data_IF_083350070954
#
_entry.id   IF_083350070954
#
_cell.length_a   1.000
_cell.length_b   1.000
_cell.length_c   1.000
_cell.angle_alpha   90.00
_cell.angle_beta   90.00
_cell.angle_gamma   90.00
#
_symmetry.space_group_name_H-M   'P 1'
#
loop_
_entity.id
_entity.type
_entity.pdbx_description
1 polymer ?
#
# COMPACT_ATOMS: atom_id res chain seq x y z
N UNK A 1 -16.84 -7.74 6.12
CA UNK A 1 -17.08 -6.71 6.53
C UNK A 1 -16.18 -5.58 5.88
N UNK A 2 -16.27 -4.16 5.66
CA UNK A 2 -15.56 -3.50 4.65
C UNK A 2 -14.13 -2.98 6.15
N UNK A 3 -13.74 -2.47 5.30
CA UNK A 3 -12.32 -1.93 6.21
C UNK A 3 -12.62 -0.95 6.83
N UNK A 4 -13.32 0.22 6.50
CA UNK A 4 -13.74 1.43 7.22
C UNK A 4 -14.64 0.90 8.13
N UNK A 5 -15.54 -0.44 8.51
CA UNK A 5 -16.21 -1.22 9.11
C UNK A 5 -15.50 -1.70 10.47
N UNK A 6 -14.31 -2.31 10.06
CA UNK A 6 -13.26 -3.12 10.95
C UNK A 6 -12.85 -1.84 11.59
N UNK A 7 -11.91 -0.62 11.36
CA UNK A 7 -11.45 0.13 12.02
C UNK A 7 -12.41 0.85 12.80
N UNK A 8 -13.81 1.17 12.82
CA UNK A 8 -15.36 1.61 13.49
C UNK A 8 -15.57 0.52 14.31
N UNK A 9 -15.37 -0.97 14.31
CA UNK A 9 -15.68 -1.61 15.26
C UNK A 9 -14.35 -1.73 16.79
N UNK A 10 -13.84 -1.09 16.50
CA UNK A 10 -12.51 -1.32 17.97
C UNK A 10 -12.65 0.03 18.66
N UNK A 11 -12.41 -0.12 19.74
CA UNK A 11 -12.43 1.50 20.87
C UNK A 11 -10.41 1.96 20.77
N UNK A 12 -9.88 1.46 20.18
CA UNK A 12 -8.39 1.23 20.01
C UNK A 12 -8.08 1.40 18.70
N UNK A 13 -6.79 2.08 18.50
CA UNK A 13 -6.71 2.48 17.25
C UNK A 13 -6.10 1.09 16.81
N UNK A 14 -7.19 0.82 15.61
CA UNK A 14 -6.80 -0.52 14.97
C UNK A 14 -4.96 -1.04 14.10
N UNK A 15 -5.00 -2.24 14.25
CA UNK A 15 -3.07 -2.35 13.97
C UNK A 15 -3.79 -3.20 12.32
N UNK A 16 -2.98 -2.89 11.63
CA UNK A 16 -3.03 -3.78 10.11
C UNK A 16 -1.59 -3.76 9.61
N UNK A 17 -1.39 -4.11 8.42
CA UNK A 17 0.05 -4.12 7.57
C UNK A 17 -0.04 -4.77 6.80
N UNK A 18 0.92 -4.43 5.82
CA UNK A 18 1.48 -4.50 4.23
C UNK A 18 2.38 -6.52 4.17
N UNK A 19 1.99 -7.04 3.07
CA UNK A 19 2.91 -7.94 3.40
C UNK A 19 2.91 -7.95 1.26
N UNK A 20 4.57 -8.06 1.29
CA UNK A 20 5.01 -8.22 -0.23
C UNK A 20 4.77 -9.74 -0.23
N UNK A 21 4.26 -10.40 -1.26
CA UNK A 21 4.43 -11.54 -2.07
C UNK A 21 6.21 -11.80 -2.28
N UNK A 22 6.35 -13.29 -2.05
CA UNK A 22 7.89 -13.96 -2.26
C UNK A 22 8.21 -13.69 -3.92
N UNK A 23 9.33 -13.80 -3.91
CA UNK A 23 9.60 -14.23 -4.87
C UNK A 23 9.75 -15.67 -5.94
N UNK A 24 9.20 -15.90 -6.97
CA UNK A 24 9.17 -17.30 -7.68
C UNK A 24 10.57 -17.83 -7.25
N UNK A 25 9.86 -19.79 -7.08
CA UNK A 25 10.45 -20.27 -6.39
C UNK A 25 10.64 -20.43 -5.12
N UNK A 26 9.95 -19.11 -4.34
CA UNK A 26 9.62 -19.48 -2.67
C UNK A 26 8.45 -19.39 -2.27
N UNK A 27 7.98 -20.27 -1.24
CA UNK A 27 6.72 -20.98 -1.22
C UNK A 27 6.20 -20.42 -0.63
N UNK A 28 4.72 -20.44 -0.11
CA UNK A 28 3.44 -19.69 0.63
C UNK A 28 4.59 -19.49 2.38
N UNK A 29 4.95 -20.16 2.91
CA UNK A 29 5.80 -20.38 4.02
C UNK A 29 6.04 -18.87 4.84
N UNK A 30 7.15 -18.47 4.25
CA UNK A 30 7.36 -17.22 4.22
C UNK A 30 6.50 -16.03 4.77
N UNK A 31 5.49 -16.21 3.71
CA UNK A 31 4.09 -15.14 4.02
C UNK A 31 3.58 -15.85 5.26
N UNK A 32 3.02 -17.02 5.69
CA UNK A 32 2.48 -17.63 6.82
C UNK A 32 3.42 -16.84 8.09
N UNK A 33 4.65 -17.39 8.31
CA UNK A 33 5.97 -17.48 8.89
C UNK A 33 5.38 -15.28 9.29
N UNK A 34 5.30 -14.59 8.39
CA UNK A 34 4.96 -13.02 8.94
C UNK A 34 3.86 -12.85 9.45
N UNK A 35 2.93 -13.05 8.74
CA UNK A 35 1.22 -13.29 9.50
C UNK A 35 1.09 -13.89 10.92
N UNK A 36 2.30 -15.38 11.11
CA UNK A 36 2.09 -15.97 12.50
C UNK A 36 3.12 -15.71 13.43
N UNK A 37 4.02 -14.07 13.32
CA UNK A 37 4.22 -13.22 14.18
C UNK A 37 3.46 -11.99 14.52
N UNK A 38 2.76 -11.52 13.49
CA UNK A 38 2.15 -10.30 13.70
C UNK A 38 0.64 -10.74 14.04
N UNK A 39 -0.01 -12.03 13.96
CA UNK A 39 -1.48 -12.09 14.39
C UNK A 39 -1.45 -11.82 15.93
N UNK A 40 -0.76 -11.99 16.66
CA UNK A 40 -0.98 -11.32 18.38
C UNK A 40 -1.51 -10.27 18.41
N UNK A 41 -1.43 -9.19 17.69
CA UNK A 41 -1.82 -7.81 17.68
C UNK A 41 -3.43 -7.80 16.90
N UNK A 42 -3.68 -8.91 16.82
CA UNK A 42 -5.62 -8.83 16.28
C UNK A 42 -5.03 -7.91 15.09
N UNK A 43 -4.29 -7.91 14.00
CA UNK A 43 -4.65 -7.14 12.51
C UNK A 43 -6.02 -7.34 12.23
N UNK A 44 -6.47 -6.17 12.18
CA UNK A 44 -8.19 -5.65 11.57
C UNK A 44 -8.16 -5.95 9.92
N UNK A 45 -7.03 -5.92 9.37
CA UNK A 45 -6.98 -6.55 7.68
C UNK A 45 -5.76 -6.55 7.39
N UNK A 46 -5.23 -7.36 6.26
CA UNK A 46 -3.76 -7.02 5.96
C UNK A 46 -3.92 -6.90 4.24
N UNK A 47 -3.05 -5.66 3.76
CA UNK A 47 -2.83 -5.25 2.31
C UNK A 47 -1.75 -6.53 2.12
N UNK A 48 -2.37 -6.64 0.82
CA UNK A 48 -1.13 -7.62 -0.20
C UNK A 48 -1.05 -6.36 -1.50
N UNK A 49 0.63 -6.42 -1.59
CA UNK A 49 1.22 -5.70 -2.40
C UNK A 49 0.84 -6.61 -4.26
N UNK A 50 0.85 -5.84 -4.99
CA UNK A 50 1.03 -6.51 -6.40
C UNK A 50 1.94 -5.65 -6.95
N UNK A 51 2.74 -6.46 -7.68
CA UNK A 51 3.74 -6.47 -8.98
C UNK A 51 3.68 -6.58 -9.81
N UNK A 52 3.79 -5.50 -10.81
CA UNK A 52 4.18 -5.29 -12.65
C UNK A 52 4.90 -6.46 -13.09
N UNK A 53 4.43 -7.25 -14.29
CA UNK A 53 5.32 -8.11 -15.09
C UNK A 53 6.23 -6.84 -15.37
N UNK A 54 7.61 -7.31 -15.22
CA UNK A 54 8.95 -6.82 -15.86
C UNK A 54 9.42 -7.39 -17.66
N UNK A 55 9.56 -6.57 -18.46
CA UNK A 55 10.36 -6.80 -19.95
C UNK A 55 11.49 -7.66 -19.27
N UNK A 56 11.68 -8.58 -19.83
CA UNK A 56 13.17 -9.16 -19.74
C UNK A 56 13.87 -9.18 -21.41
N UNK A 57 15.30 -8.66 -21.67
CA UNK A 57 15.67 -8.71 -23.31
C UNK A 57 16.66 -9.35 -23.21
N UNK A 58 16.68 -10.44 -23.76
CA UNK A 58 17.54 -11.83 -23.97
C UNK A 58 18.68 -11.68 -25.11
N UNK A 59 19.55 -11.31 -25.60
CA UNK A 59 20.57 -11.25 -26.59
C UNK A 59 20.79 -12.49 -27.22
N UNK A 60 20.46 -12.38 -28.97
CA UNK A 60 20.28 -13.64 -29.60
C UNK A 60 21.58 -13.86 -29.95
N UNK A 61 22.20 -12.53 -29.97
CA UNK A 61 23.24 -12.79 -31.01
C UNK A 61 22.78 -11.50 -32.33
N UNK A 62 24.13 -11.20 -32.71
CA UNK A 62 23.90 -10.53 -33.79
C UNK A 62 22.98 -8.99 -33.47
N UNK A 63 23.46 -8.28 -32.42
CA UNK A 63 22.41 -7.28 -32.25
C UNK A 63 20.71 -7.15 -32.06
N UNK A 64 20.44 -8.33 -32.21
CA UNK A 64 19.18 -8.88 -32.09
C UNK A 64 18.92 -9.34 -30.49
N UNK A 65 17.48 -8.91 -30.08
CA UNK A 65 16.87 -8.73 -28.30
C UNK A 65 15.50 -9.58 -28.60
N UNK A 66 15.34 -10.50 -28.03
CA UNK A 66 13.82 -11.25 -27.48
C UNK A 66 13.48 -10.05 -26.30
N UNK A 67 12.81 -9.79 -26.43
CA UNK A 67 11.84 -9.24 -25.29
C UNK A 67 10.81 -10.49 -24.91
N UNK A 68 10.59 -10.21 -23.76
CA UNK A 68 10.02 -11.56 -22.81
C UNK A 68 9.73 -11.02 -21.77
N UNK A 69 8.17 -11.12 -21.40
CA UNK A 69 7.21 -10.54 -20.16
C UNK A 69 7.50 -11.85 -19.14
N UNK A 70 8.38 -11.38 -17.99
CA UNK A 70 8.58 -12.13 -16.98
C UNK A 70 7.75 -11.42 -15.25
N UNK A 71 6.76 -12.63 -15.01
CA UNK A 71 6.35 -12.35 -13.64
C UNK A 71 7.81 -12.48 -12.47
N UNK A 72 7.60 -12.16 -11.41
CA UNK A 72 8.89 -12.31 -10.48
C UNK A 72 7.85 -12.59 -9.24
N UNK A 73 6.32 -12.85 -9.34
CA UNK A 73 5.57 -12.74 -7.69
C UNK A 73 4.35 -13.60 -8.05
N UNK A 74 4.22 -14.40 -7.30
CA UNK A 74 2.54 -14.63 -7.27
C UNK A 74 1.58 -13.48 -6.93
N UNK A 75 0.30 -13.50 -7.82
CA UNK A 75 -0.78 -12.70 -8.26
C UNK A 75 -1.09 -12.79 -6.74
N UNK A 76 -1.95 -10.89 -6.55
CA UNK A 76 -2.18 -10.48 -4.91
C UNK A 76 -3.88 -11.42 -4.86
N UNK A 77 -4.63 -11.82 -5.71
CA UNK A 77 -5.57 -12.46 -5.90
C UNK A 77 -5.52 -14.19 -5.15
N UNK A 78 -4.01 -14.90 -5.75
CA UNK A 78 -3.64 -16.20 -5.39
C UNK A 78 -3.51 -16.13 -3.76
N UNK A 79 -2.81 -14.71 -3.26
CA UNK A 79 -2.14 -14.26 -2.11
C UNK A 79 -2.86 -14.22 -0.57
N UNK A 80 -4.41 -13.31 -1.77
CA UNK A 80 -5.41 -13.26 -0.70
C UNK A 80 -6.49 -14.23 -0.38
N UNK A 81 -6.70 -14.96 -1.14
CA UNK A 81 -7.23 -16.19 -1.04
C UNK A 81 -6.65 -17.16 -0.28
N UNK A 82 -5.27 -17.37 -0.07
CA UNK A 82 -4.54 -18.36 0.67
C UNK A 82 -4.27 -17.94 1.98
N UNK A 83 -4.47 -16.28 2.42
CA UNK A 83 -4.41 -15.67 3.42
C UNK A 83 -5.79 -15.57 4.48
N UNK A 84 -6.80 -15.51 3.46
CA UNK A 84 -8.36 -15.14 4.17
C UNK A 84 -8.94 -16.71 4.36
N UNK A 85 -8.44 -17.31 3.53
CA UNK A 85 -8.85 -19.07 4.04
C UNK A 85 -7.93 -19.73 4.90
N UNK A 86 -6.68 -19.01 5.25
CA UNK A 86 -6.41 -20.16 6.27
C UNK A 86 -6.10 -19.51 8.02
N UNK A 87 -6.50 -18.08 7.43
CA UNK A 87 -6.36 -16.67 9.09
C UNK A 87 -7.71 -16.23 9.27
N UNK A 88 -8.70 -16.15 8.52
CA UNK A 88 -9.76 -15.45 8.13
C UNK A 88 -9.60 -14.38 8.78
N UNK A 89 -9.05 -13.39 8.45
CA UNK A 89 -8.58 -12.00 8.28
C UNK A 89 -8.78 -11.59 7.09
N UNK A 90 -9.49 -10.17 6.79
CA UNK A 90 -9.80 -9.71 5.67
C UNK A 90 -8.31 -9.18 5.22
N UNK A 91 -8.68 -9.77 3.49
CA UNK A 91 -7.06 -9.06 2.85
C UNK A 91 -7.51 -7.73 2.03
N UNK A 92 -6.76 -7.28 1.50
CA UNK A 92 -6.96 -5.84 1.26
C UNK A 92 -5.85 -6.37 -0.20
N UNK A 93 -5.88 -6.56 -1.55
CA UNK A 93 -5.60 -6.51 -2.69
C UNK A 93 -5.36 -5.47 -3.26
N UNK A 94 -3.90 -5.20 -3.30
CA UNK A 94 -3.59 -3.69 -4.10
C UNK A 94 -3.69 -4.23 -5.53
N UNK A 95 -4.55 -3.16 -6.17
CA UNK A 95 -5.17 -3.12 -7.79
C UNK A 95 -4.20 -2.10 -8.29
N UNK A 96 -3.58 -2.07 -9.63
CA UNK A 96 -2.49 -0.67 -10.06
C UNK A 96 -3.28 -0.73 -11.84
N UNK A 97 -2.53 0.50 -11.81
CA UNK A 97 -2.46 1.15 -13.19
C UNK A 97 -1.08 0.13 -13.82
N UNK A 98 -0.13 0.12 -13.11
CA UNK A 98 1.04 -0.10 -13.59
C UNK A 98 0.96 -1.59 -13.98
N UNK A 99 1.33 -1.58 -15.25
CA UNK A 99 1.72 -3.04 -15.35
C UNK A 99 0.46 -3.99 -15.97
N UNK A 100 -1.00 -3.30 -16.14
CA UNK A 100 -2.16 -4.01 -16.18
C UNK A 100 -2.75 -3.18 -17.11
N UNK A 101 -3.46 -3.96 -18.51
CA UNK A 101 -4.59 -3.04 -19.60
C UNK A 101 -5.72 -3.34 -18.68
N UNK A 102 -7.14 -2.89 -19.40
CA UNK A 102 -8.07 -2.57 -18.44
C UNK A 102 -8.75 -3.96 -18.17
N UNK A 103 -8.77 -4.86 -19.32
CA UNK A 103 -9.26 -6.64 -19.20
C UNK A 103 -8.40 -7.36 -18.10
N UNK A 104 -6.94 -6.85 -18.32
CA UNK A 104 -6.19 -7.51 -17.14
C UNK A 104 -6.70 -7.34 -15.60
N UNK A 105 -6.88 -5.75 -15.39
CA UNK A 105 -7.63 -5.82 -14.94
C UNK A 105 -9.08 -6.00 -13.92
N UNK A 106 -10.10 -6.26 -14.96
CA UNK A 106 -11.37 -6.98 -15.21
C UNK A 106 -10.90 -8.70 -14.51
N UNK A 107 -10.43 -9.26 -15.09
CA UNK A 107 -10.20 -10.61 -14.89
C UNK A 107 -9.82 -10.84 -13.26
N UNK A 108 -8.57 -9.73 -13.11
CA UNK A 108 -8.25 -9.71 -11.16
C UNK A 108 -9.79 -9.32 -10.65
N UNK A 109 -10.61 -8.25 -11.25
CA UNK A 109 -11.71 -8.06 -10.53
C UNK A 109 -13.22 -9.34 -10.29
N UNK A 110 -12.76 -9.96 -11.39
CA UNK A 110 -13.96 -11.23 -11.51
C UNK A 110 -13.56 -12.70 -10.60
N UNK A 111 -11.83 -12.59 -10.28
CA UNK A 111 -11.46 -13.44 -9.51
C UNK A 111 -11.79 -13.52 -8.43
N UNK A 112 -11.19 -12.09 -7.37
CA UNK A 112 -11.66 -11.45 -6.42
C UNK A 112 -13.36 -11.52 -5.75
N UNK A 113 -14.27 -11.27 -6.45
CA UNK A 113 -15.60 -10.90 -6.30
C UNK A 113 -15.65 -12.67 -6.31
N UNK A 114 -15.36 -13.50 -7.08
CA UNK A 114 -15.71 -14.99 -7.10
C UNK A 114 -15.45 -15.44 -5.97
N UNK A 115 -14.12 -15.01 -5.01
CA UNK A 115 -13.74 -15.58 -4.01
C UNK A 115 -13.71 -14.99 -2.91
N UNK A 116 -15.62 -13.96 -3.26
CA UNK A 116 -15.67 -13.04 -1.67
C UNK A 116 -14.93 -12.00 -0.92
N UNK A 117 -13.79 -11.64 -1.78
CA UNK A 117 -12.52 -10.36 -1.51
C UNK A 117 -13.18 -9.29 -1.58
N UNK A 118 -13.76 -8.49 -1.39
CA UNK A 118 -14.01 -6.84 -2.09
C UNK A 118 -13.39 -5.72 -1.48
N UNK A 119 -13.03 -5.84 -0.33
CA UNK A 119 -11.72 -4.80 -0.24
C UNK A 119 -10.47 -4.64 -1.04
N UNK A 120 -10.19 -3.47 -1.57
CA UNK A 120 -9.36 -3.25 -2.18
C UNK A 120 -8.29 -2.05 -1.37
N UNK A 121 -7.16 -2.02 -2.27
CA UNK A 121 -6.05 -0.86 -2.36
C UNK A 121 -6.09 -0.18 -3.91
N UNK A 122 -6.39 0.81 -4.51
CA UNK A 122 -6.59 1.25 -5.75
C UNK A 122 -5.57 2.38 -5.55
N UNK A 123 -4.59 1.89 -6.39
CA UNK A 123 -3.04 2.73 -6.80
C UNK A 123 -2.74 2.90 -8.52
N UNK A 124 -1.95 3.73 -8.32
CA UNK A 124 -1.22 4.02 -9.67
C UNK A 124 -0.32 3.24 -10.09
N UNK A 125 0.17 2.94 -8.59
CA UNK A 125 1.60 2.00 -9.06
C UNK A 125 2.94 2.88 -9.34
N UNK A 126 4.22 1.98 -9.78
CA UNK A 126 5.11 3.07 -9.93
C UNK A 126 5.66 2.85 -11.39
N UNK A 127 5.84 4.03 -12.30
CA UNK A 127 7.35 3.67 -12.94
C UNK A 127 8.17 2.06 -12.94
N UNK A 128 8.43 1.81 -14.14
CA UNK A 128 9.00 0.95 -14.13
C UNK A 128 10.73 1.48 -14.10
N UNK A 129 11.49 0.58 -13.39
CA UNK A 129 12.98 0.86 -13.30
C UNK A 129 13.56 2.03 -14.78
N UNK A 130 13.41 1.47 -15.64
CA UNK A 130 14.32 2.06 -17.08
C UNK A 130 13.33 3.65 -17.16
N UNK A 131 12.61 3.45 -16.47
CA UNK A 131 11.45 4.73 -17.59
C UNK A 131 11.66 5.99 -16.49
N UNK A 132 11.65 7.12 -17.37
CA UNK A 132 11.53 8.78 -16.78
C UNK A 132 10.33 8.54 -15.91
N UNK A 133 9.46 8.18 -16.75
CA UNK A 133 8.13 8.66 -16.11
C UNK A 133 6.79 7.93 -16.22
N UNK A 134 5.93 7.73 -15.60
CA UNK A 134 4.88 6.12 -15.37
C UNK A 134 4.84 6.56 -16.76
N UNK A 135 4.66 5.29 -17.62
CA UNK A 135 3.33 4.58 -18.95
C UNK A 135 3.00 3.40 -18.79
N UNK A 136 1.46 3.60 -18.91
CA UNK A 136 0.48 2.60 -19.05
C UNK A 136 0.84 1.72 -19.67
N UNK A 137 0.18 0.49 -19.38
CA UNK A 137 0.23 -0.76 -20.30
C UNK A 137 -0.86 -0.11 -21.46
N UNK A 138 -0.40 -0.97 -22.79
CA UNK A 138 -1.46 -0.67 -24.02
C UNK A 138 -3.12 -0.85 -23.11
N UNK A 139 -4.14 0.13 -23.72
CA UNK A 139 -4.86 0.04 -22.87
C UNK A 139 -5.22 0.13 -21.72
N UNK A 140 -4.08 0.64 -20.66
CA UNK A 140 -4.10 0.84 -19.34
C UNK A 140 -4.78 2.37 -18.93
N UNK A 141 -4.38 2.50 -17.92
CA UNK A 141 -4.91 3.37 -17.49
C UNK A 141 -3.65 4.16 -16.53
N UNK A 142 -3.58 5.74 -16.54
CA UNK A 142 -2.87 6.78 -16.38
C UNK A 142 -2.77 6.98 -14.40
N UNK A 143 -3.88 6.97 -14.43
CA UNK A 143 -4.10 7.81 -12.85
C UNK A 143 -5.13 6.71 -12.38
N UNK A 144 -4.97 6.46 -10.93
CA UNK A 144 -6.14 5.84 -10.02
C UNK A 144 -6.87 6.14 -10.39
N UNK A 145 -7.81 7.49 -10.64
CA UNK A 145 -9.41 8.03 -10.84
C UNK A 145 -9.85 6.93 -11.69
N UNK A 146 -9.14 6.51 -12.92
CA UNK A 146 -9.82 6.39 -14.01
C UNK A 146 -9.93 4.49 -13.68
N UNK A 147 -9.11 3.94 -12.92
CA UNK A 147 -8.89 2.44 -12.54
C UNK A 147 -9.90 2.63 -11.18
N UNK A 148 -10.69 3.68 -10.52
CA UNK A 148 -11.60 3.17 -9.79
C UNK A 148 -13.06 3.91 -10.53
N UNK A 149 -13.08 4.55 -11.32
CA UNK A 149 -14.05 4.79 -12.39
C UNK A 149 -14.41 3.09 -12.72
N UNK A 150 -13.57 2.60 -13.57
CA UNK A 150 -13.70 1.03 -13.44
C UNK A 150 -14.35 0.18 -12.61
N UNK A 151 -13.87 -0.45 -11.72
CA UNK A 151 -13.96 -0.57 -10.26
C UNK A 151 -15.76 -0.11 -10.00
N UNK A 152 -16.09 0.87 -9.92
CA UNK A 152 -17.35 1.42 -10.21
C UNK A 152 -18.14 1.13 -10.96
N UNK A 153 -17.90 1.03 -12.27
CA UNK A 153 -18.61 0.31 -13.29
C UNK A 153 -18.67 -0.91 -13.21
N UNK A 154 -17.46 -2.00 -12.78
CA UNK A 154 -17.95 -3.29 -12.44
C UNK A 154 -19.24 -3.54 -11.12
N UNK A 155 -18.86 -2.74 -10.39
CA UNK A 155 -19.89 -2.46 -9.14
C UNK A 155 -21.28 -2.31 -9.78
N UNK A 156 -21.42 -1.43 -11.20
CA UNK A 156 -22.91 -1.68 -11.31
C UNK A 156 -23.16 -2.74 -12.50
N UNK A 157 -22.39 -3.62 -12.89
CA UNK A 157 -22.53 -4.71 -13.61
C UNK A 157 -22.07 -4.24 -14.82
N UNK A 158 -21.66 -2.89 -15.03
CA UNK A 158 -20.68 -2.68 -16.86
C UNK A 158 -19.18 -3.15 -16.97
N UNK A 159 -19.18 -3.85 -17.95
CA UNK A 159 -17.77 -4.86 -17.84
C UNK A 159 -16.81 -3.96 -19.26
N UNK A 160 -15.51 -4.43 -19.60
CA UNK A 160 -14.92 -3.41 -20.54
C UNK A 160 -15.55 -3.68 -21.57
N UNK A 161 -15.92 -4.58 -21.97
CA UNK A 161 -16.78 -5.07 -23.42
C UNK A 161 -18.04 -4.38 -23.60
N UNK A 162 -18.55 -3.92 -22.42
CA UNK A 162 -20.00 -3.00 -22.41
C UNK A 162 -21.11 -3.76 -22.32
N UNK A 163 -20.91 -4.84 -21.98
CA UNK A 163 -22.20 -6.00 -21.82
C UNK A 163 -22.68 -5.76 -20.32
N UNK A 164 -23.90 -4.98 -20.24
CA UNK A 164 -24.63 -4.95 -18.84
C UNK A 164 -24.72 -6.43 -18.19
N UNK A 165 -24.72 -6.79 -17.38
CA UNK A 165 -24.39 -7.86 -16.25
C UNK A 165 -25.05 -7.83 -15.17
N UNK A 166 -26.44 -8.63 -14.23
CA UNK A 166 -26.42 -8.04 -13.36
C UNK A 166 -25.66 -8.44 -12.15
N UNK A 167 -25.01 -7.73 -11.37
CA UNK A 167 -24.45 -8.34 -10.60
C UNK A 167 -25.09 -8.88 -9.14
N UNK A 168 -24.65 -9.92 -8.62
CA UNK A 168 -25.16 -10.23 -7.21
C UNK A 168 -24.64 -10.31 -6.39
N UNK A 169 -23.12 -10.47 -6.59
CA UNK A 169 -22.16 -10.66 -5.42
C UNK A 169 -21.93 -8.90 -4.65
N UNK A 170 -21.35 -8.90 -3.39
CA UNK A 170 -20.96 -7.82 -2.64
C UNK A 170 -19.90 -7.01 -3.67
N UNK A 171 -20.75 -5.70 -3.68
CA UNK A 171 -19.76 -4.22 -4.06
C UNK A 171 -18.17 -4.37 -3.62
N UNK A 172 -17.00 -4.36 -4.36
CA UNK A 172 -15.94 -3.79 -4.09
C UNK A 172 -16.00 -2.50 -2.96
N UNK A 173 -15.40 -2.29 -2.04
CA UNK A 173 -14.68 -1.28 -1.14
C UNK A 173 -13.78 -1.01 -1.54
N UNK A 174 -13.37 0.11 -1.60
CA UNK A 174 -11.59 0.86 -1.75
C UNK A 174 -11.03 1.54 -1.17
N UNK A 175 -9.56 2.00 -0.33
CA UNK A 175 -9.46 2.88 -0.61
C UNK A 175 -8.42 3.14 -1.41
N UNK A 176 -7.37 4.25 -1.25
CA UNK A 176 -6.81 4.85 -1.91
C UNK A 176 -4.98 5.04 -1.07
N UNK A 177 -4.41 5.62 -1.62
CA UNK A 177 -2.94 6.52 -1.30
C UNK A 177 -2.62 7.74 -0.99
N UNK A 178 -2.43 8.27 -0.30
CA UNK A 178 -1.94 9.67 0.06
C UNK A 178 -0.65 9.90 0.57
N UNK A 179 -0.10 11.15 0.50
CA UNK A 179 1.27 11.62 0.53
C UNK A 179 1.53 13.06 1.57
N UNK A 180 1.58 12.57 2.72
CA UNK A 180 1.62 14.14 3.74
C UNK A 180 3.11 14.63 3.50
N UNK A 181 3.82 14.32 3.13
CA UNK A 181 5.05 15.36 2.42
C UNK A 181 4.70 15.19 0.85
N UNK A 182 3.70 15.49 -0.11
CA UNK A 182 3.42 15.77 -1.49
C UNK A 182 3.92 14.47 -2.53
N UNK A 183 3.23 14.46 -3.45
CA UNK A 183 3.54 13.15 -4.32
C UNK A 183 4.95 13.72 -5.22
N UNK A 184 5.82 13.03 -5.57
CA UNK A 184 6.88 13.61 -6.07
C UNK A 184 6.51 14.14 -7.50
N UNK A 185 5.42 13.75 -8.35
CA UNK A 185 5.08 14.60 -9.43
C UNK A 185 3.95 15.72 -9.45
N UNK A 186 3.68 15.87 -8.11
CA UNK A 186 2.66 17.15 -8.37
C UNK A 186 3.31 18.36 -7.95
N UNK A 187 3.15 19.54 -8.45
CA UNK A 187 4.09 20.63 -7.87
C UNK A 187 3.74 21.32 -6.93
N UNK A 188 2.79 21.04 -6.09
CA UNK A 188 2.66 21.28 -4.77
C UNK A 188 1.29 20.54 -4.22
N UNK A 189 1.34 20.51 -2.90
CA UNK A 189 0.32 19.86 -1.16
C UNK A 189 -0.98 20.34 -2.12
N UNK A 190 -1.51 21.57 -2.84
CA UNK A 190 -2.46 21.92 -2.91
C UNK A 190 -3.31 20.96 -4.19
N UNK A 191 -2.84 20.52 -4.99
CA UNK A 191 -3.23 19.85 -6.56
C UNK A 191 -2.92 18.44 -5.67
N UNK A 192 -1.86 17.73 -5.11
CA UNK A 192 -2.00 16.50 -4.32
C UNK A 192 -3.29 16.22 -3.31
N UNK A 193 -3.56 17.40 -2.71
CA UNK A 193 -5.13 17.31 -1.70
C UNK A 193 -6.86 17.13 -2.76
N UNK A 194 -6.00 18.06 -3.71
CA UNK A 194 -7.09 18.29 -5.10
C UNK A 194 -7.61 16.76 -5.72
N UNK A 195 -6.34 15.81 -6.04
CA UNK A 195 -6.52 14.64 -6.31
C UNK A 195 -6.75 13.26 -5.57
N UNK A 196 -6.31 13.73 -4.20
CA UNK A 196 -6.88 13.25 -2.98
C UNK A 196 -8.63 13.12 -2.99
N UNK A 197 -9.29 14.80 -3.24
CA UNK A 197 -10.51 15.15 -3.11
C UNK A 197 -11.39 14.24 -4.46
N UNK A 198 -10.50 14.07 -5.39
CA UNK A 198 -11.37 13.73 -6.77
C UNK A 198 -11.32 12.12 -6.31
N UNK A 199 -10.08 11.09 -6.02
CA UNK A 199 -10.73 10.06 -5.56
C UNK A 199 -11.41 9.74 -4.88
N UNK A 200 -11.96 9.96 -3.22
CA UNK A 200 -13.09 10.35 -2.57
C UNK A 200 -14.04 10.34 -2.99
N UNK A 201 -14.32 11.74 -3.84
CA UNK A 201 -15.39 12.01 -4.45
C UNK A 201 -15.73 10.60 -5.69
N UNK A 202 -15.21 9.89 -6.40
CA UNK A 202 -15.29 8.65 -7.07
C UNK A 202 -15.29 7.91 -6.13
N UNK A 203 -15.43 7.56 -4.87
CA UNK A 203 -16.22 6.30 -3.60
C UNK A 203 -14.50 5.59 -3.07
N UNK A 204 -13.78 6.22 -3.12
CA UNK A 204 -12.96 6.08 -2.01
C UNK A 204 -13.29 6.17 -0.74
N UNK A 205 -13.18 4.89 0.49
CA UNK A 205 -13.86 4.89 1.57
C UNK A 205 -12.66 5.61 3.04
N UNK A 206 -11.66 5.71 2.73
CA UNK A 206 -10.36 5.90 3.34
C UNK A 206 -9.46 5.97 2.68
N UNK A 207 -8.06 6.69 3.23
CA UNK A 207 -6.47 6.67 2.61
C UNK A 207 -5.72 6.22 3.33
N UNK A 208 -4.25 5.12 2.64
CA UNK A 208 -3.60 5.23 3.37
C UNK A 208 -2.24 6.26 2.93
N UNK A 209 -1.64 6.63 3.92
CA UNK A 209 -0.60 7.71 3.72
C UNK A 209 0.91 6.96 3.20
N UNK A 210 1.85 7.25 2.09
CA UNK A 210 3.23 7.07 2.11
C UNK A 210 3.86 7.19 2.99
N UNK A 211 4.77 6.42 4.14
CA UNK A 211 5.16 6.21 5.20
C UNK A 211 6.47 7.51 5.14
N UNK A 212 5.85 7.87 6.66
CA UNK A 212 6.87 9.14 7.38
C UNK A 212 7.48 9.36 8.09
N UNK A 213 8.33 9.81 9.06
CA UNK A 213 9.08 9.75 10.24
C UNK A 213 8.90 11.32 11.05
N UNK A 214 8.18 12.25 10.24
CA UNK A 214 8.09 13.65 11.48
C UNK A 214 6.32 13.47 11.42
N UNK A 215 5.61 13.26 12.66
CA UNK A 215 4.11 13.36 12.47
C UNK A 215 3.61 14.75 12.47
N UNK A 216 4.80 15.70 12.12
CA UNK A 216 3.63 17.51 12.34
C UNK A 216 3.60 17.05 11.02
N UNK A 217 3.96 16.77 9.94
CA UNK A 217 3.70 16.71 8.79
C UNK A 217 2.85 15.47 8.51
N UNK A 218 2.43 14.61 8.74
CA UNK A 218 1.03 13.85 9.00
C UNK A 218 0.14 14.84 9.82
N UNK A 219 0.16 16.06 10.39
CA UNK A 219 -1.16 16.29 11.40
C UNK A 219 -1.35 17.80 10.40
N UNK A 220 -0.38 18.03 10.05
CA UNK A 220 -0.70 19.38 8.88
C UNK A 220 -1.56 18.69 7.72
N UNK A 221 -0.88 17.86 6.97
CA UNK A 221 -1.45 17.20 6.26
C UNK A 221 -3.29 16.78 6.45
N UNK A 222 -3.20 16.18 7.46
CA UNK A 222 -4.63 16.07 8.29
C UNK A 222 -5.92 17.11 8.21
N UNK A 223 -4.89 18.43 8.95
CA UNK A 223 -5.84 19.73 8.39
C UNK A 223 -6.37 20.18 7.82
N UNK A 224 -5.47 20.59 6.31
CA UNK A 224 -5.63 20.60 5.18
C UNK A 224 -6.43 19.90 4.67
N UNK A 225 -6.76 18.31 4.56
CA UNK A 225 -7.80 17.52 3.99
C UNK A 225 -9.15 17.92 4.60
N UNK A 226 -8.82 18.35 5.87
CA UNK A 226 -10.48 18.54 6.71
C UNK A 226 -10.42 19.82 6.17
N UNK A 227 -9.87 21.14 6.18
CA UNK A 227 -10.42 22.10 5.43
C UNK A 227 -10.88 22.40 4.21
N UNK A 228 -10.35 21.01 3.12
CA UNK A 228 -11.00 20.72 1.88
C UNK A 228 -12.01 20.07 2.09
N UNK A 229 -12.66 19.49 3.22
CA UNK A 229 -14.30 18.79 3.47
C UNK A 229 -14.07 17.09 2.91
N UNK A 230 -12.44 16.99 3.40
CA UNK A 230 -12.44 15.40 3.34
C UNK A 230 -12.56 14.34 4.27
N UNK A 231 -13.47 14.10 4.90
CA UNK A 231 -13.56 13.39 6.37
C UNK A 231 -13.54 12.15 6.30
N UNK A 232 -13.14 11.33 5.01
CA UNK A 232 -12.71 9.83 5.28
C UNK A 232 -11.36 9.72 6.54
N UNK A 233 -11.39 8.41 7.10
CA UNK A 233 -10.01 8.03 8.06
C UNK A 233 -9.19 8.09 6.90
N UNK A 234 -7.82 8.87 7.54
CA UNK A 234 -6.24 9.02 6.92
C UNK A 234 -5.87 7.98 7.91
N UNK A 235 -5.56 6.88 7.40
CA UNK A 235 -4.50 5.87 7.71
C UNK A 235 -3.19 6.19 7.60
N UNK A 236 -2.47 6.55 8.84
CA UNK A 236 -0.57 7.14 8.94
C UNK A 236 -0.32 4.94 8.30
N UNK A 237 0.77 5.66 7.56
CA UNK A 237 1.78 4.67 6.82
C UNK A 237 2.91 4.52 7.76
N UNK A 238 3.52 3.31 8.77
CA UNK A 238 4.74 3.31 9.43
C UNK A 238 5.74 2.08 9.13
N UNK A 239 6.85 2.68 9.12
CA UNK A 239 7.92 1.94 8.76
C UNK A 239 9.24 1.68 9.64
N UNK A 240 9.47 1.31 10.38
CA UNK A 240 10.93 1.51 11.42
C UNK A 240 11.99 1.52 10.57
N UNK A 241 12.83 2.62 10.86
CA UNK A 241 14.19 2.52 10.22
C UNK A 241 14.95 1.36 10.59
N UNK A 242 16.14 0.85 9.91
CA UNK A 242 16.85 -0.54 10.47
C UNK A 242 18.46 -0.22 9.97
N UNK A 243 18.42 0.84 9.15
CA UNK A 243 19.79 0.31 8.28
C UNK A 243 20.35 2.10 8.27
N UNK A 244 21.94 1.59 8.58
CA UNK A 244 22.56 2.84 8.19
C UNK A 244 22.50 3.29 6.69
N UNK A 245 22.43 2.72 5.80
CA UNK A 245 21.95 2.86 4.12
C UNK A 245 20.55 3.54 4.22
N UNK A 246 19.78 3.34 4.98
CA UNK A 246 18.28 3.74 4.77
C UNK A 246 18.32 5.53 5.01
N UNK A 247 19.20 6.08 5.35
CA UNK A 247 19.68 7.56 5.48
C UNK A 247 19.55 8.20 4.34
N UNK A 248 20.17 7.56 2.97
CA UNK A 248 19.91 8.05 1.66
C UNK A 248 19.46 7.41 1.37
N UNK A 249 18.47 6.04 1.25
CA UNK A 249 18.11 5.43 0.20
C UNK A 249 16.45 6.17 0.53
N UNK A 250 16.22 6.03 1.95
CA UNK A 250 14.75 6.40 2.30
C UNK A 250 14.58 7.65 1.14
N UNK A 251 14.86 8.68 1.51
CA UNK A 251 14.59 10.01 0.99
C UNK A 251 14.15 10.06 -0.35
N UNK A 252 15.62 9.33 -1.04
CA UNK A 252 15.69 9.32 -2.67
C UNK A 252 14.76 8.63 -3.18
N UNK A 253 14.63 7.37 -2.54
CA UNK A 253 13.38 6.71 -3.09
C UNK A 253 12.08 6.68 -3.12
N UNK A 254 11.65 7.61 -1.73
CA UNK A 254 10.37 7.49 -1.40
C UNK A 254 9.88 9.41 -1.49
N UNK A 255 11.00 10.23 -1.59
CA UNK A 255 10.70 11.62 -1.52
C UNK A 255 10.45 11.91 -0.38
N UNK A 256 10.43 12.03 0.63
CA UNK A 256 10.08 12.19 1.90
C UNK A 256 11.22 12.69 2.90
N UNK A 257 11.50 13.28 3.80
CA UNK A 257 12.23 13.79 4.87
C UNK A 257 12.28 13.11 5.96
N UNK A 258 13.91 13.13 6.15
CA UNK A 258 14.42 12.43 7.44
C UNK A 258 13.92 13.62 8.56
N UNK A 259 13.68 13.18 9.58
CA UNK A 259 14.10 15.18 10.64
C UNK A 259 15.29 15.18 11.60
N UNK A 260 16.10 15.72 11.25
CA UNK A 260 17.26 15.89 12.17
C UNK A 260 17.34 15.25 12.80
N UNK A 261 16.87 15.27 13.91
CA UNK A 261 17.33 14.39 14.76
C UNK A 261 16.98 13.20 14.54
N UNK A 262 16.35 12.49 13.78
CA UNK A 262 16.46 10.95 13.59
C UNK A 262 18.31 10.84 12.67
N UNK A 263 18.19 11.55 11.96
CA UNK A 263 19.59 11.29 10.96
C UNK A 263 20.61 11.53 11.91
N UNK A 264 20.56 12.82 13.18
CA UNK A 264 21.56 13.01 13.94
C UNK A 264 21.81 11.69 14.79
N UNK A 265 21.27 11.09 15.28
CA UNK A 265 20.82 9.80 16.40
C UNK A 265 21.97 8.65 15.14
N UNK A 266 21.11 8.43 14.22
CA UNK A 266 21.43 7.35 13.30
C UNK A 266 22.74 7.61 12.93
N UNK A 267 23.36 8.93 12.55
CA UNK A 267 25.03 8.94 12.05
C UNK A 267 25.77 8.45 12.93
N UNK A 268 25.56 8.63 14.64
CA UNK A 268 26.10 8.13 15.55
C UNK A 268 26.04 6.69 15.89
N UNK A 269 25.32 5.99 15.09
CA UNK A 269 25.34 4.41 15.36
C UNK A 269 26.48 4.10 14.26
N UNK A 270 27.00 2.82 14.61
CA UNK A 270 28.57 2.11 14.43
C UNK A 270 27.75 0.52 13.48
N UNK A 271 26.68 0.02 13.64
CA UNK A 271 26.24 -1.32 13.17
C UNK A 271 24.39 -0.43 12.85
N UNK A 272 24.32 -1.91 11.98
CA UNK A 272 22.78 -2.20 11.55
C UNK A 272 22.00 -2.23 12.71
N UNK A 273 22.31 -2.84 13.77
CA UNK A 273 21.75 -3.33 14.75
C UNK A 273 21.46 -2.11 15.70
N UNK A 274 22.07 -1.53 15.99
CA UNK A 274 22.31 0.10 16.87
C UNK A 274 21.19 0.64 16.34
N UNK A 275 21.10 0.82 14.49
CA UNK A 275 20.17 1.62 13.89
C UNK A 275 19.01 0.94 13.78
N UNK A 276 18.81 -0.19 14.04
CA UNK A 276 17.46 -0.68 14.31
C UNK A 276 16.93 -0.74 15.55
N UNK A 277 17.66 -0.38 16.65
CA UNK A 277 17.28 -0.46 17.85
C UNK A 277 16.44 1.00 18.18
N UNK A 278 17.55 1.91 17.36
CA UNK A 278 16.53 3.66 17.28
C UNK A 278 15.52 3.98 16.46
N UNK A 279 15.89 2.97 15.30
CA UNK A 279 14.23 3.00 14.19
C UNK A 279 13.86 1.98 15.29
N UNK A 280 13.23 1.19 16.33
CA UNK A 280 11.86 0.78 17.03
C UNK A 280 11.82 1.90 17.69
N UNK A 281 12.77 2.57 18.53
CA UNK A 281 12.65 3.30 19.56
C UNK A 281 11.52 4.79 18.76
N UNK A 282 12.16 5.24 17.95
CA UNK A 282 11.44 5.82 17.02
C UNK A 282 10.89 5.72 16.54
N UNK A 283 9.77 4.50 16.06
CA UNK A 283 8.65 4.59 15.38
C UNK A 283 7.91 3.84 16.77
N UNK A 284 8.28 3.74 18.03
CA UNK A 284 7.16 3.51 19.31
C UNK A 284 6.72 5.18 19.60
N UNK A 285 7.49 5.83 19.63
CA UNK A 285 7.36 7.12 20.12
C UNK A 285 6.49 7.68 18.97
N UNK A 286 6.73 7.89 17.79
CA UNK A 286 5.97 8.48 16.51
C UNK A 286 4.01 7.34 16.20
N UNK A 287 4.24 6.80 17.00
CA UNK A 287 2.96 5.62 17.19
C UNK A 287 2.13 5.91 18.31
N UNK A 288 2.85 5.89 19.62
CA UNK A 288 2.24 7.22 20.82
C UNK A 288 1.48 7.93 20.40
N UNK A 289 2.59 9.01 19.80
CA UNK A 289 2.14 10.43 19.70
C UNK A 289 0.65 10.21 18.40
N UNK A 290 0.68 9.35 17.89
CA UNK A 290 -0.44 9.05 16.63
C UNK A 290 -1.61 8.62 17.35
N UNK A 291 -1.27 7.32 18.47
CA UNK A 291 -2.68 6.98 19.12
C UNK A 291 -3.28 8.08 19.89
N UNK A 292 -2.08 8.54 20.94
CA UNK A 292 -2.52 9.70 21.88
C UNK A 292 -3.36 10.81 20.95
N UNK A 293 -3.51 11.27 19.68
CA UNK A 293 -4.27 11.89 18.66
C UNK A 293 -5.25 11.56 18.19
N UNK A 294 -5.43 10.20 18.24
CA UNK A 294 -6.85 9.37 17.41
C UNK A 294 -7.22 9.29 16.84
N UNK A 295 -5.61 8.53 15.72
CA UNK A 295 -6.04 7.99 14.45
C UNK A 295 -6.70 6.56 15.13
N UNK A 296 -7.02 6.68 13.25
CA UNK A 296 -8.09 5.65 13.47
C UNK A 296 -7.67 4.04 13.40
N UNK A 297 -6.34 4.15 12.94
CA UNK A 297 -5.63 2.83 12.28
C UNK A 297 -3.66 3.11 12.59
N UNK A 298 -3.32 2.37 12.57
CA UNK A 298 -2.17 2.50 11.57
C UNK A 298 -1.50 1.15 11.06
N UNK A 299 -0.95 1.89 10.35
CA UNK A 299 -0.64 0.83 9.04
C UNK A 299 0.90 0.58 8.82
N UNK A 300 1.28 -0.78 9.19
CA UNK A 300 2.80 -0.82 8.94
C UNK A 300 2.89 -1.34 7.37
N UNK A 301 4.34 -0.86 7.08
CA UNK A 301 5.30 -1.71 6.00
C UNK A 301 6.63 -2.47 6.68
N UNK A 302 6.00 -3.51 6.92
CA UNK A 302 6.58 -4.77 7.74
C UNK A 302 8.28 -4.85 6.60
N UNK A 303 7.94 -4.95 5.35
CA UNK A 303 9.09 -5.33 4.12
C UNK A 303 10.47 -5.31 4.97
N UNK A 304 10.72 -6.24 5.17
CA UNK A 304 12.34 -6.52 5.84
C UNK A 304 12.37 -5.90 7.37
N UNK A 305 11.35 -5.96 7.86
CA UNK A 305 11.35 -5.39 9.37
C UNK A 305 10.00 -5.76 10.01
N UNK A 306 9.66 -7.37 9.78
CA UNK A 306 8.79 -7.82 11.11
C UNK A 306 9.17 -8.03 11.89
N UNK A 307 10.13 -8.15 12.67
CA UNK A 307 10.57 -8.48 14.13
C UNK A 307 10.71 -7.28 14.35
N UNK A 308 11.22 -5.31 13.66
CA UNK A 308 11.04 -4.37 14.41
C UNK A 308 9.54 -4.06 14.34
N UNK A 309 8.68 -4.41 13.57
CA UNK A 309 7.42 -4.00 13.63
C UNK A 309 6.90 -4.47 14.96
N UNK A 310 7.21 -6.11 14.89
CA UNK A 310 6.76 -6.93 16.38
C UNK A 310 7.31 -5.71 17.86
N UNK A 311 8.46 -5.81 17.80
CA UNK A 311 8.78 -4.89 18.50
C UNK A 311 8.06 -3.50 19.09
N UNK A 312 7.82 -2.82 18.21
CA UNK A 312 6.98 -1.73 18.24
C UNK A 312 5.60 -2.37 18.60
N UNK A 313 4.92 -2.94 17.97
CA UNK A 313 3.40 -3.38 18.51
C UNK A 313 3.51 -3.37 19.76
N UNK A 314 4.23 -4.38 20.25
CA UNK A 314 3.98 -4.68 21.96
C UNK A 314 4.46 -3.58 22.31
N UNK A 315 4.81 -3.07 22.48
CA UNK A 315 4.88 -1.62 23.29
C UNK A 315 3.41 -0.25 23.25
N UNK A 316 2.79 -0.78 21.90
CA UNK A 316 2.05 0.44 21.77
C UNK A 316 0.23 -0.59 21.73
N UNK A 317 0.20 -1.43 21.82
CA UNK A 317 -0.47 -2.81 21.43
C UNK A 317 -0.87 -3.80 22.79
#
# INVERSE_FOLDING_TARGET
MRVVDLIKSTDNTAFSFEILPPLKGTGIEKLYKTVDTLREFDPKYINITTHRSEYVYKELGNGLYQRTRQRRRPGTVAVAAALQNKYNITTVPHILCSGFSREDTEYVLLDLQFLGITDLLVLRGDKAKHESAFVPENNGYNHAIELEEQINDFNKGVFVDGSPIKVTGTPFSYGVACNPERHEETPNMELDIYWLKKKIEAGAEYAVTQMFYDNRKYFEFVERVRKEGINVPIIPGIKPFRKLSQLNMIPKTFKIDLPQELASEAMKCQTDEEAESLGIEWCIHQCRELIACGVPSIHFYPVSAVNSVKEVAKAIY
#
